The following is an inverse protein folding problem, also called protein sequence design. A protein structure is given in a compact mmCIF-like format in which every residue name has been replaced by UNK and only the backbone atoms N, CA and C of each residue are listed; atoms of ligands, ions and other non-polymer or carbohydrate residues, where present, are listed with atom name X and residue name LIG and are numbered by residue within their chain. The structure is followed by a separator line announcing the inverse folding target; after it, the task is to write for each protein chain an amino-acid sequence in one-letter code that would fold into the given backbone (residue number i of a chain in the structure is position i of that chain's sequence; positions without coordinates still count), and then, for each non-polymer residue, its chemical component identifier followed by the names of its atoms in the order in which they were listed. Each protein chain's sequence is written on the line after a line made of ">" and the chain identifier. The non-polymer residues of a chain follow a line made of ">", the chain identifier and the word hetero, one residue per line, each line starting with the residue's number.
data_IF_841706954205
#
_entry.id   IF_841706954205
#
_cell.length_a   1.000
_cell.length_b   1.000
_cell.length_c   1.000
_cell.angle_alpha   90.00
_cell.angle_beta   90.00
_cell.angle_gamma   90.00
#
_symmetry.space_group_name_H-M   'P 1'
#
loop_
_entity.id
_entity.type
_entity.pdbx_description
1 polymer ?
#
# COMPACT_ATOMS: atom_id res chain seq x y z
N UNK A 1 -2.60 0.28 -10.53
CA UNK A 1 -4.10 0.24 -10.66
C UNK A 1 -4.60 1.09 -11.34
N UNK A 2 -4.66 2.67 -11.21
CA UNK A 2 -5.45 3.22 -12.53
C UNK A 2 -5.45 2.29 -14.34
N UNK A 3 -4.76 2.34 -15.08
CA UNK A 3 -4.70 1.54 -16.06
C UNK A 3 -5.92 0.87 -16.50
N UNK A 4 -5.32 -0.73 -15.06
CA UNK A 4 -6.40 -1.72 -14.92
C UNK A 4 -8.10 -1.27 -14.69
N UNK A 5 -8.05 -0.29 -14.14
CA UNK A 5 -9.65 -0.07 -13.57
C UNK A 5 -9.93 0.85 -15.23
N UNK A 6 -9.06 1.93 -15.78
CA UNK A 6 -9.56 2.18 -16.88
C UNK A 6 -9.56 1.14 -18.48
N UNK A 7 -8.54 0.08 -18.64
CA UNK A 7 -9.20 -1.18 -19.14
C UNK A 7 -10.42 -1.74 -19.14
N UNK A 8 -10.73 -1.73 -17.74
CA UNK A 8 -12.22 -3.06 -17.26
C UNK A 8 -12.94 -1.37 -17.85
N UNK A 9 -13.50 -0.54 -17.46
CA UNK A 9 -14.58 0.53 -17.84
C UNK A 9 -14.65 0.34 -19.81
N UNK A 10 -13.40 0.71 -19.96
CA UNK A 10 -13.02 0.51 -21.52
C UNK A 10 -14.27 -1.15 -21.93
N UNK A 11 -13.48 -2.06 -21.47
CA UNK A 11 -14.18 -3.32 -21.65
C UNK A 11 -15.45 -3.81 -21.52
N UNK A 12 -15.73 -2.98 -20.30
CA UNK A 12 -17.19 -2.68 -20.40
C UNK A 12 -18.41 -2.21 -20.92
N UNK A 13 -18.03 -0.77 -21.45
CA UNK A 13 -18.63 -0.26 -22.69
C UNK A 13 -18.74 -1.14 -24.57
N UNK A 14 -17.59 -1.43 -24.53
CA UNK A 14 -17.28 -2.14 -25.64
C UNK A 14 -17.94 -3.46 -25.93
N UNK A 15 -18.29 -3.97 -24.30
CA UNK A 15 -18.84 -5.68 -24.62
C UNK A 15 -20.05 -5.81 -24.46
N UNK A 16 -20.59 -4.59 -23.08
CA UNK A 16 -22.20 -4.46 -22.44
C UNK A 16 -22.93 -3.30 -22.93
N UNK A 17 -22.38 -2.32 -23.71
CA UNK A 17 -23.06 -1.49 -23.96
C UNK A 17 -23.01 -1.26 -25.46
N UNK A 18 -21.82 -1.83 -26.26
CA UNK A 18 -21.71 -1.52 -27.57
C UNK A 18 -21.55 -0.08 -28.22
N UNK A 19 -20.80 0.56 -26.88
CA UNK A 19 -20.10 1.62 -27.35
C UNK A 19 -18.48 1.73 -27.90
N UNK A 20 -18.11 1.73 -28.49
CA UNK A 20 -16.93 1.85 -29.37
C UNK A 20 -16.01 3.05 -29.30
N UNK A 21 -16.81 4.41 -28.78
CA UNK A 21 -15.81 5.78 -29.05
C UNK A 21 -16.42 6.25 -27.66
N UNK A 22 -15.49 6.94 -27.63
CA UNK A 22 -15.82 7.62 -25.55
C UNK A 22 -16.53 8.98 -25.84
N UNK A 23 -16.16 9.68 -26.93
CA UNK A 23 -17.15 10.54 -27.36
C UNK A 23 -18.82 10.33 -27.33
N UNK A 24 -18.84 9.22 -27.41
CA UNK A 24 -20.63 8.50 -27.83
C UNK A 24 -20.86 8.09 -26.06
N UNK A 25 -20.67 7.93 -25.36
CA UNK A 25 -20.80 7.62 -23.75
C UNK A 25 -21.64 8.58 -23.48
N UNK A 26 -22.79 7.77 -23.18
CA UNK A 26 -23.82 8.56 -22.30
C UNK A 26 -24.12 8.08 -21.10
N UNK A 27 -24.55 8.76 -19.84
CA UNK A 27 -25.30 8.94 -18.77
C UNK A 27 -25.19 7.49 -18.03
N UNK A 28 -26.02 7.05 -18.63
CA UNK A 28 -26.51 5.61 -18.67
C UNK A 28 -25.47 4.59 -18.92
N UNK A 29 -25.06 4.71 -19.71
CA UNK A 29 -24.03 3.55 -20.12
C UNK A 29 -22.55 4.11 -18.35
N UNK A 30 -22.58 4.72 -18.15
CA UNK A 30 -22.11 4.87 -16.68
C UNK A 30 -22.58 4.51 -15.33
N UNK A 31 -24.20 4.35 -16.07
CA UNK A 31 -25.06 4.11 -14.81
C UNK A 31 -24.91 2.68 -14.58
N UNK A 32 -25.17 2.32 -16.00
CA UNK A 32 -24.87 0.85 -16.03
C UNK A 32 -23.66 0.09 -15.41
N UNK A 33 -22.39 0.95 -15.86
CA UNK A 33 -21.46 0.30 -15.40
C UNK A 33 -21.37 0.18 -13.72
N UNK A 34 -22.02 1.41 -13.24
CA UNK A 34 -21.99 1.01 -11.53
C UNK A 34 -22.86 -0.01 -11.25
N UNK A 35 -23.76 0.06 -12.00
CA UNK A 35 -25.27 -1.49 -11.74
C UNK A 35 -24.37 -2.61 -11.96
N UNK A 36 -23.93 -2.34 -12.87
CA UNK A 36 -22.79 -3.88 -13.01
C UNK A 36 -21.88 -4.64 -11.80
N UNK A 37 -21.15 -3.20 -11.12
CA UNK A 37 -20.30 -3.52 -10.28
C UNK A 37 -20.82 -4.04 -8.85
N UNK A 38 -21.80 -3.05 -9.02
CA UNK A 38 -23.04 -3.35 -7.12
C UNK A 38 -23.23 -4.77 -7.45
N UNK A 39 -24.04 -5.10 -8.52
CA UNK A 39 -24.55 -6.33 -9.02
C UNK A 39 -23.63 -7.85 -8.72
N UNK A 40 -22.52 -7.62 -8.89
CA UNK A 40 -21.35 -8.16 -9.06
C UNK A 40 -20.57 -8.38 -7.51
N UNK A 41 -21.34 -7.65 -6.53
CA UNK A 41 -20.88 -7.23 -5.03
C UNK A 41 -19.47 -7.15 -5.19
N UNK A 42 -19.21 -5.86 -5.62
CA UNK A 42 -17.26 -5.16 -5.35
C UNK A 42 -18.22 -4.67 -4.00
N UNK A 43 -16.76 -4.35 -3.36
CA UNK A 43 -16.70 -3.57 -2.27
C UNK A 43 -17.06 -2.29 -2.50
N UNK A 44 -17.68 -1.59 -1.60
CA UNK A 44 -17.95 0.29 -1.84
C UNK A 44 -16.85 0.95 -2.41
N UNK A 45 -15.42 0.78 -1.87
CA UNK A 45 -14.98 1.29 -1.90
C UNK A 45 -13.61 0.91 -3.22
N UNK A 46 -14.20 -0.02 -4.04
CA UNK A 46 -13.60 -0.54 -5.30
C UNK A 46 -14.48 -0.28 -6.60
N UNK A 47 -15.50 0.30 -6.17
CA UNK A 47 -17.28 1.25 -7.64
C UNK A 47 -16.76 2.25 -6.90
N UNK A 48 -16.10 2.89 -5.52
CA UNK A 48 -16.01 4.36 -6.00
C UNK A 48 -14.78 4.35 -6.67
N UNK A 49 -13.32 3.99 -6.85
CA UNK A 49 -12.58 3.66 -6.94
C UNK A 49 -12.37 4.10 -8.61
N UNK A 50 -13.10 2.87 -9.21
CA UNK A 50 -13.44 2.12 -10.47
C UNK A 50 -14.86 3.86 -11.24
N UNK A 51 -15.10 4.47 -10.70
CA UNK A 51 -15.86 5.26 -10.97
C UNK A 51 -15.30 6.27 -10.74
N UNK A 52 -14.57 6.79 -10.53
CA UNK A 52 -13.12 8.03 -9.93
C UNK A 52 -12.83 7.91 -11.05
N UNK A 53 -12.22 6.74 -11.76
CA UNK A 53 -11.32 6.30 -12.88
C UNK A 53 -12.27 7.09 -13.99
N UNK A 54 -12.92 6.52 -13.77
CA UNK A 54 -14.32 6.74 -15.47
C UNK A 54 -14.58 8.05 -15.76
N UNK A 55 -14.53 8.57 -13.94
CA UNK A 55 -14.67 10.63 -13.97
C UNK A 55 -13.69 11.09 -14.18
N UNK A 56 -12.74 10.78 -13.72
CA UNK A 56 -10.90 11.42 -14.46
C UNK A 56 -11.37 11.42 -15.95
N UNK A 57 -11.33 10.36 -16.76
CA UNK A 57 -11.06 9.97 -17.58
C UNK A 57 -12.20 10.84 -18.36
N UNK A 58 -13.29 10.90 -18.64
CA UNK A 58 -14.66 11.74 -19.12
C UNK A 58 -13.97 13.09 -19.06
N UNK A 59 -13.56 13.47 -18.10
CA UNK A 59 -12.98 14.96 -17.85
C UNK A 59 -11.72 15.58 -18.51
N UNK A 60 -10.78 14.20 -18.92
CA UNK A 60 -9.68 14.91 -19.19
C UNK A 60 -10.33 14.80 -21.00
N UNK A 61 -11.21 14.00 -21.34
CA UNK A 61 -11.85 13.79 -22.79
C UNK A 61 -12.29 15.47 -23.35
N UNK A 62 -13.32 15.72 -22.23
CA UNK A 62 -13.65 17.13 -22.43
C UNK A 62 -12.52 18.39 -22.27
N UNK A 63 -11.55 18.33 -21.40
CA UNK A 63 -10.61 18.98 -21.23
C UNK A 63 -9.70 19.06 -22.23
N UNK A 64 -9.61 18.05 -23.38
CA UNK A 64 -8.50 18.44 -24.46
C UNK A 64 -9.31 18.28 -26.29
N UNK A 65 -10.62 18.42 -25.62
CA UNK A 65 -11.65 18.40 -26.73
C UNK A 65 -11.84 17.18 -27.96
N UNK A 66 -11.80 15.79 -26.95
CA UNK A 66 -12.57 14.73 -27.69
C UNK A 66 -14.09 14.27 -27.44
N UNK A 67 -14.53 15.18 -26.20
CA UNK A 67 -15.99 14.98 -26.02
C UNK A 67 -17.06 16.18 -25.92
N UNK A 68 -17.70 16.94 -25.97
CA UNK A 68 -18.46 17.47 -25.37
C UNK A 68 -18.94 17.65 -24.57
N UNK A 69 -19.37 16.87 -23.60
CA UNK A 69 -20.12 16.82 -22.27
C UNK A 69 -19.36 15.81 -21.45
N UNK A 70 -18.96 15.57 -20.11
CA UNK A 70 -19.09 14.84 -18.98
C UNK A 70 -19.95 13.80 -18.56
N UNK A 71 -20.43 12.73 -19.57
CA UNK A 71 -21.59 11.72 -18.73
C UNK A 71 -21.47 11.42 -17.27
N UNK A 72 -20.33 11.52 -16.88
CA UNK A 72 -20.27 11.45 -15.41
C UNK A 72 -21.02 12.44 -14.00
N UNK A 73 -21.02 13.62 -14.85
CA UNK A 73 -20.94 14.80 -13.98
C UNK A 73 -21.80 14.43 -13.00
N UNK A 74 -23.29 14.34 -13.40
CA UNK A 74 -24.52 13.72 -12.34
C UNK A 74 -24.41 11.97 -11.54
N UNK A 75 -23.49 11.68 -12.19
CA UNK A 75 -23.27 10.19 -11.41
C UNK A 75 -22.88 10.41 -9.70
N UNK A 76 -23.54 9.95 -8.87
CA UNK A 76 -23.34 10.67 -7.51
C UNK A 76 -22.24 9.10 -7.46
N UNK A 77 -20.67 9.51 -5.83
CA UNK A 77 -20.22 8.44 -5.87
C UNK A 77 -21.14 7.69 -4.79
N UNK A 78 -20.60 6.43 -5.01
CA UNK A 78 -20.97 5.45 -3.18
C UNK A 78 -20.98 6.50 -2.28
N UNK A 79 -21.43 6.45 -1.11
CA UNK A 79 -21.12 7.39 0.16
C UNK A 79 -20.50 6.05 0.85
N UNK A 80 -19.88 6.39 1.27
CA UNK A 80 -18.90 5.60 2.30
C UNK A 80 -19.42 6.10 3.61
N UNK A 81 -19.61 4.76 4.90
CA UNK A 81 -19.76 4.90 5.70
C UNK A 81 -18.52 5.71 6.40
N UNK A 82 -18.65 7.00 6.57
CA UNK A 82 -17.48 7.61 7.63
C UNK A 82 -17.36 6.61 8.83
N UNK A 83 -16.39 5.66 8.47
CA UNK A 83 -15.41 5.24 9.84
C UNK A 83 -14.74 5.98 9.85
N UNK A 84 -14.15 6.71 11.18
CA UNK A 84 -12.99 7.41 11.22
C UNK A 84 -11.95 6.09 11.53
N UNK A 85 -10.73 6.61 10.68
CA UNK A 85 -9.80 5.52 10.81
C UNK A 85 -9.12 5.15 12.57
N UNK A 86 -9.13 3.99 12.55
CA UNK A 86 -8.76 2.99 14.06
C UNK A 86 -7.24 3.72 14.19
N UNK A 87 -7.17 5.03 15.12
CA UNK A 87 -5.40 5.35 14.81
C UNK A 87 -5.27 4.53 16.53
N UNK A 88 -4.07 4.02 16.67
CA UNK A 88 -3.93 3.65 17.49
C UNK A 88 -3.31 4.75 18.49
N UNK A 89 -3.34 4.88 20.15
CA UNK A 89 -2.98 5.52 20.72
C UNK A 89 -1.37 5.49 21.33
N UNK A 90 -0.33 6.54 21.58
CA UNK A 90 0.58 6.08 21.80
C UNK A 90 1.09 5.12 23.07
N UNK A 91 0.06 5.23 23.75
CA UNK A 91 -0.14 4.00 24.93
C UNK A 91 0.06 2.26 24.00
N UNK A 92 -0.87 2.00 23.38
CA UNK A 92 -1.10 1.08 22.36
C UNK A 92 0.21 0.44 21.41
N UNK A 93 0.95 2.12 20.72
CA UNK A 93 1.73 1.48 19.95
C UNK A 93 3.06 1.14 21.19
N UNK A 94 3.51 2.01 21.95
CA UNK A 94 4.31 1.09 22.75
C UNK A 94 4.66 -0.06 23.76
N UNK A 95 3.05 -1.10 23.65
CA UNK A 95 2.69 -1.79 24.19
C UNK A 95 3.06 -3.03 23.00
N UNK A 96 2.47 -2.52 21.60
CA UNK A 96 2.86 -3.19 20.24
C UNK A 96 4.35 -3.78 20.23
N UNK A 97 5.35 -2.47 20.49
CA UNK A 97 6.39 -2.29 19.86
C UNK A 97 7.40 -3.50 21.07
N UNK A 98 7.17 -3.11 22.03
CA UNK A 98 7.74 -3.45 23.54
C UNK A 98 7.39 -5.18 23.63
N UNK A 99 6.37 -5.31 23.11
CA UNK A 99 5.58 -6.54 23.32
C UNK A 99 6.17 -7.75 21.71
N UNK A 100 6.51 -7.13 21.36
CA UNK A 100 7.23 -7.92 20.16
C UNK A 100 8.52 -9.24 20.39
N UNK A 101 7.66 -10.36 19.92
CA UNK A 101 9.14 -11.11 20.12
C UNK A 101 10.12 -10.80 19.31
N UNK A 102 11.04 -11.51 19.87
CA UNK A 102 12.60 -11.97 19.20
C UNK A 102 13.51 -12.72 19.51
N UNK A 103 13.24 -14.45 19.75
CA UNK A 103 13.56 -15.50 19.66
C UNK A 103 14.18 -16.10 18.50
N UNK A 104 13.70 -15.46 17.66
CA UNK A 104 14.58 -16.15 16.06
C UNK A 104 14.87 -15.36 14.99
N UNK A 105 15.48 -15.41 14.01
CA UNK A 105 15.68 -14.29 12.83
C UNK A 105 14.10 -14.05 12.11
N UNK A 106 13.39 -14.76 12.56
CA UNK A 106 11.92 -14.17 11.41
C UNK A 106 11.21 -13.02 12.29
N UNK A 107 11.53 -13.45 13.95
CA UNK A 107 10.88 -12.29 14.93
C UNK A 107 11.75 -11.29 14.97
N UNK A 108 13.12 -11.32 14.97
CA UNK A 108 13.71 -10.03 14.81
C UNK A 108 13.44 -9.29 13.53
N UNK A 109 13.46 -9.99 12.54
CA UNK A 109 13.23 -9.16 11.28
C UNK A 109 12.02 -8.60 11.37
N UNK A 110 10.85 -9.12 12.10
CA UNK A 110 9.56 -8.30 12.36
C UNK A 110 9.62 -7.20 13.48
N UNK A 111 10.52 -7.52 14.60
CA UNK A 111 10.05 -6.47 15.51
C UNK A 111 11.15 -5.12 14.56
N UNK A 112 12.09 -5.72 14.48
CA UNK A 112 13.24 -4.48 13.57
C UNK A 112 11.80 -3.67 12.26
N UNK A 113 11.56 -4.38 11.44
CA UNK A 113 10.19 -3.87 10.83
C UNK A 113 9.38 -3.07 11.42
N UNK A 114 8.56 -3.49 12.11
CA UNK A 114 7.63 -2.54 12.99
C UNK A 114 8.03 -1.18 13.52
N UNK A 115 9.30 -1.34 14.11
CA UNK A 115 9.99 0.10 14.85
C UNK A 115 10.76 0.64 13.79
N UNK A 116 10.77 0.09 12.68
CA UNK A 116 11.12 1.28 11.83
C UNK A 116 9.86 1.74 10.52
N UNK A 117 9.28 1.01 10.53
CA UNK A 117 7.58 1.52 10.24
C UNK A 117 6.94 2.43 10.90
N UNK A 118 6.89 2.08 12.17
CA UNK A 118 6.76 3.71 13.17
C UNK A 118 7.31 4.57 13.03
N UNK A 119 8.60 4.11 13.77
CA UNK A 119 9.80 5.35 14.06
C UNK A 119 9.97 6.06 13.12
N UNK A 120 10.33 5.64 11.61
CA UNK A 120 10.71 6.50 10.40
C UNK A 120 9.49 6.78 10.00
N UNK A 121 7.89 6.61 9.98
CA UNK A 121 6.98 6.78 9.29
C UNK A 121 7.09 6.72 7.88
N UNK A 122 7.89 5.46 7.69
CA UNK A 122 8.09 4.67 6.01
C UNK A 122 6.44 4.12 5.31
N UNK A 123 6.16 4.65 4.20
CA UNK A 123 5.04 3.64 3.41
C UNK A 123 5.84 2.30 3.56
N UNK A 124 4.71 1.43 3.11
CA UNK A 124 4.98 0.29 3.03
C UNK A 124 6.55 -0.16 1.70
N UNK A 125 5.67 0.17 0.83
CA UNK A 125 6.35 0.05 -0.50
C UNK A 125 7.64 0.86 -0.25
N UNK A 126 7.83 1.88 0.20
CA UNK A 126 9.30 2.20 0.58
C UNK A 126 10.01 1.36 1.38
N UNK A 127 9.79 0.37 2.69
CA UNK A 127 9.54 0.00 3.86
C UNK A 127 10.38 -1.21 2.91
N UNK A 128 9.47 -2.18 2.26
CA UNK A 128 9.98 -3.53 1.69
C UNK A 128 10.97 -3.47 0.11
N UNK A 129 11.59 -1.58 -0.10
CA UNK A 129 12.24 -1.10 -1.30
C UNK A 129 13.43 -0.65 -0.65
N UNK A 130 13.77 -1.28 0.48
CA UNK A 130 14.98 -0.12 1.27
C UNK A 130 15.81 -1.59 1.05
N UNK A 131 16.83 -0.90 0.30
CA UNK A 131 18.46 -1.44 0.39
C UNK A 131 19.61 -0.96 1.31
N UNK A 132 20.32 -1.76 1.25
CA UNK A 132 21.90 -2.03 2.41
C UNK A 132 22.51 -0.78 2.28
N UNK A 133 22.55 -0.43 0.93
CA UNK A 133 23.05 0.82 0.65
C UNK A 133 22.31 2.11 0.57
N UNK A 134 21.26 1.76 1.57
CA UNK A 134 20.16 3.49 1.82
C UNK A 134 20.09 3.39 3.19
N UNK A 135 20.98 2.71 3.49
CA UNK A 135 20.90 2.95 5.10
C UNK A 135 22.08 3.47 5.65
N UNK A 136 22.07 4.97 6.11
CA UNK A 136 22.97 5.74 7.19
C UNK A 136 23.03 6.05 8.41
N UNK A 137 23.83 5.10 8.85
CA UNK A 137 23.65 4.98 10.43
C UNK A 137 24.34 5.89 11.00
N UNK A 138 25.63 6.21 10.56
CA UNK A 138 26.85 6.93 11.22
C UNK A 138 25.79 8.81 11.13
N UNK A 139 25.45 8.96 9.48
CA UNK A 139 24.66 10.44 9.04
C UNK A 139 23.06 10.70 9.99
N UNK A 140 22.52 9.01 10.57
CA UNK A 140 21.56 8.90 11.06
C UNK A 140 19.86 9.11 10.26
N UNK A 141 20.12 8.34 9.13
CA UNK A 141 18.84 8.77 7.69
C UNK A 141 18.90 7.33 7.02
N UNK A 142 17.67 7.32 6.68
CA UNK A 142 17.80 6.29 5.64
C UNK A 142 17.08 7.29 4.25
N UNK A 143 17.47 6.66 3.12
CA UNK A 143 17.59 7.09 1.94
C UNK A 143 16.28 5.91 1.08
N UNK A 144 14.91 6.39 0.82
CA UNK A 144 14.02 5.92 0.74
C UNK A 144 13.19 6.28 -0.92
N UNK A 145 12.53 5.57 -1.79
CA UNK A 145 12.07 5.99 -3.03
C UNK A 145 10.38 5.66 -3.14
N UNK A 146 10.08 6.75 -2.93
CA UNK A 146 8.83 7.43 -2.94
C UNK A 146 8.29 7.63 -4.53
N UNK A 147 6.95 7.88 -4.54
CA UNK A 147 5.78 8.43 -5.86
C UNK A 147 6.95 8.04 -7.01
N UNK A 148 6.57 7.80 -8.06
CA UNK A 148 7.27 8.30 -9.59
C UNK A 148 8.83 8.56 -8.98
N UNK A 149 9.50 7.25 -8.51
CA UNK A 149 11.30 7.57 -8.02
C UNK A 149 11.46 8.38 -7.73
N UNK A 150 10.76 9.67 -6.72
CA UNK A 150 11.36 10.48 -6.12
C UNK A 150 12.10 10.07 -5.01
N UNK A 151 13.28 10.31 -4.25
CA UNK A 151 13.97 10.13 -3.47
C UNK A 151 13.72 10.79 -2.33
N UNK A 152 13.55 10.50 -1.45
CA UNK A 152 13.62 11.43 0.03
C UNK A 152 14.22 10.74 1.16
N UNK A 153 14.72 11.45 2.16
CA UNK A 153 15.89 11.45 3.02
C UNK A 153 14.38 11.43 4.41
N UNK A 154 15.23 10.29 5.15
CA UNK A 154 13.79 10.21 6.47
C UNK A 154 14.57 10.09 7.70
N UNK A 155 14.43 10.66 8.46
CA UNK A 155 15.30 10.73 9.94
C UNK A 155 15.17 9.21 10.51
N UNK A 156 16.41 8.39 10.92
CA UNK A 156 16.84 7.13 11.64
C UNK A 156 17.25 7.03 12.67
N UNK A 157 17.10 7.10 13.78
CA UNK A 157 17.26 7.42 15.11
C UNK A 157 16.70 6.41 16.26
N UNK A 158 17.10 6.61 17.39
CA UNK A 158 16.55 5.88 18.62
C UNK A 158 16.72 4.19 18.82
N UNK A 159 15.33 4.17 18.86
CA UNK A 159 15.11 2.25 19.14
C UNK A 159 15.42 1.69 17.10
N UNK A 160 14.65 2.24 16.34
CA UNK A 160 14.42 1.89 15.35
C UNK A 160 16.11 1.76 14.76
N UNK A 161 17.41 2.45 15.08
CA UNK A 161 18.61 2.06 14.75
C UNK A 161 19.15 0.92 15.70
N UNK A 162 18.83 0.81 17.05
CA UNK A 162 19.55 -0.63 17.50
C UNK A 162 19.02 -1.82 16.87
N UNK A 163 16.94 -1.76 16.56
CA UNK A 163 16.61 -3.03 15.98
C UNK A 163 17.03 -3.51 14.87
N UNK A 164 17.76 -2.16 14.16
CA UNK A 164 17.93 -2.13 12.94
C UNK A 164 19.40 -2.70 12.96
N UNK A 165 20.00 -2.41 13.77
CA UNK A 165 21.86 -2.73 13.83
C UNK A 165 21.71 -4.64 14.69
N UNK A 166 20.47 -4.78 15.47
CA UNK A 166 20.50 -5.97 16.15
C UNK A 166 19.74 -7.09 14.58
N UNK A 167 19.24 -6.20 13.94
CA UNK A 167 18.46 -7.31 12.68
C UNK A 167 19.74 -7.96 11.87
N UNK A 168 20.44 -6.46 11.40
CA UNK A 168 21.20 -6.72 10.30
C UNK A 168 22.41 -7.63 11.01
N UNK A 169 22.85 -7.51 12.11
CA UNK A 169 24.08 -8.23 12.70
C UNK A 169 24.16 -9.79 13.09
N UNK A 170 22.67 -9.92 13.53
CA UNK A 170 22.20 -11.32 14.21
C UNK A 170 21.61 -12.13 12.81
N UNK A 171 20.32 -11.56 12.53
CA UNK A 171 19.20 -12.38 11.93
C UNK A 171 19.27 -12.27 10.57
N UNK A 172 19.95 -11.27 9.71
CA UNK A 172 19.65 -11.06 8.39
C UNK A 172 20.46 -11.78 7.98
N UNK A 173 22.24 -12.28 7.79
CA UNK A 173 22.80 -13.35 7.57
C UNK A 173 22.15 -14.61 7.59
N UNK A 174 21.63 -15.13 9.01
CA UNK A 174 21.12 -16.38 8.85
C UNK A 174 19.75 -16.38 7.65
N UNK A 175 18.91 -15.56 7.58
CA UNK A 175 17.96 -15.35 6.54
C UNK A 175 18.77 -15.64 5.03
N UNK A 176 19.46 -14.36 5.12
CA UNK A 176 20.36 -14.41 3.64
C UNK A 176 21.10 -15.67 3.38
N UNK A 177 21.59 -16.51 3.72
CA UNK A 177 22.37 -17.64 3.90
C UNK A 177 21.48 -18.79 3.56
N UNK A 178 19.46 -18.54 3.35
CA UNK A 178 18.64 -19.64 2.42
C UNK A 178 18.79 -19.52 0.93
N UNK A 179 19.61 -18.23 0.13
CA UNK A 179 19.80 -18.63 -1.00
C UNK A 179 21.11 -18.18 -1.49
N UNK A 180 20.98 -18.99 -2.81
CA UNK A 180 22.26 -18.85 -3.61
C UNK A 180 23.19 -17.33 -4.10
N UNK A 181 22.19 -16.64 -3.88
CA UNK A 181 22.39 -15.59 -4.42
C UNK A 181 21.86 -14.30 -3.78
N UNK A 182 22.73 -13.52 -2.92
CA UNK A 182 21.71 -12.43 -1.67
C UNK A 182 21.42 -11.79 -2.21
N UNK A 183 20.39 -11.50 -1.74
CA UNK A 183 19.77 -9.79 -2.80
C UNK A 183 20.19 -8.81 -1.67
N UNK A 184 19.74 -7.03 -2.79
CA UNK A 184 20.47 -6.02 -1.70
C UNK A 184 19.61 -5.85 -0.56
N UNK A 185 18.15 -6.21 -0.87
CA UNK A 185 16.98 -5.76 0.54
C UNK A 185 17.37 -5.87 1.56
N UNK A 186 17.13 -5.03 2.66
CA UNK A 186 17.29 -4.86 4.29
C UNK A 186 15.95 -6.14 4.48
N UNK A 187 15.28 -5.88 4.31
CA UNK A 187 14.38 -6.90 4.80
C UNK A 187 13.80 -8.29 3.94
N UNK A 188 14.16 -9.18 4.52
CA UNK A 188 14.20 -10.84 4.11
C UNK A 188 13.04 -11.49 4.29
N UNK A 189 12.41 -11.85 3.83
CA UNK A 189 11.54 -13.68 3.83
C UNK A 189 12.19 -14.43 4.72
N UNK A 190 12.00 -15.72 4.79
CA UNK A 190 12.57 -16.60 5.08
C UNK A 190 13.04 -17.46 4.36
N UNK A 191 12.93 -17.17 3.09
CA UNK A 191 13.71 -17.90 1.98
C UNK A 191 14.80 -17.06 1.49
N UNK A 192 15.03 -16.03 1.63
CA UNK A 192 16.30 -14.96 1.63
C UNK A 192 15.89 -14.14 0.50
N UNK A 193 14.69 -14.33 0.09
CA UNK A 193 14.20 -13.18 -1.08
C UNK A 193 14.23 -11.88 0.11
N UNK A 194 13.50 -10.62 -1.00
CA UNK A 194 13.20 -9.65 -0.32
C UNK A 194 11.77 -9.66 0.20
N UNK A 195 11.45 -8.95 1.23
CA UNK A 195 10.14 -8.93 1.59
C UNK A 195 8.83 -8.42 0.78
N UNK A 196 7.56 -8.70 0.53
CA UNK A 196 6.50 -8.64 -0.14
C UNK A 196 5.94 -7.32 0.87
N UNK A 197 4.90 -6.30 0.51
CA UNK A 197 3.84 -5.25 1.05
C UNK A 197 3.22 -6.57 1.77
N UNK A 198 2.49 -7.34 0.81
CA UNK A 198 1.31 -8.54 1.50
C UNK A 198 1.77 -9.07 2.86
N UNK A 199 3.49 -9.16 2.94
CA UNK A 199 3.85 -10.05 4.28
C UNK A 199 3.81 -8.65 5.49
N UNK A 200 3.97 -7.81 4.94
CA UNK A 200 4.20 -6.74 6.17
C UNK A 200 2.87 -6.22 6.59
N UNK A 201 1.85 -6.44 5.53
CA UNK A 201 0.27 -6.46 6.22
C UNK A 201 -0.37 -7.19 6.68
N UNK A 202 0.06 -8.77 6.61
CA UNK A 202 0.19 -10.06 7.61
C UNK A 202 0.87 -9.60 8.70
N UNK A 203 2.00 -9.36 9.17
CA UNK A 203 2.98 -9.07 10.35
C UNK A 203 2.12 -7.87 10.89
N UNK A 204 1.61 -6.77 10.47
CA UNK A 204 1.40 -5.85 11.40
C UNK A 204 0.12 -6.25 11.74
N UNK A 205 -1.07 -6.84 11.21
CA UNK A 205 -2.19 -7.57 11.79
C UNK A 205 -2.27 -8.77 12.49
N UNK A 206 -1.10 -9.63 12.77
CA UNK A 206 -0.57 -10.21 13.64
C UNK A 206 -0.35 -9.66 14.94
N UNK A 207 0.93 -8.53 14.81
CA UNK A 207 1.09 -7.75 16.12
C UNK A 207 0.05 -7.46 16.54
N UNK A 208 -1.19 -6.44 16.13
CA UNK A 208 -2.08 -5.64 16.40
C UNK A 208 -3.16 -6.86 17.45
N UNK A 209 -3.05 -7.91 16.70
CA UNK A 209 -3.94 -9.36 17.30
C UNK A 209 -3.38 -9.62 18.72
N UNK A 210 -2.10 -9.28 19.02
CA UNK A 210 -1.62 -9.45 20.20
C UNK A 210 -1.72 -9.10 21.48
N UNK A 211 -2.12 -7.30 21.40
CA UNK A 211 -2.62 -6.53 22.03
C UNK A 211 -4.52 -6.12 21.75
N UNK A 212 -4.76 -6.53 21.19
CA UNK A 212 -6.56 -6.89 20.72
C UNK A 212 -7.36 -6.03 20.19
N UNK A 213 -6.32 -5.39 18.73
CA UNK A 213 -6.56 -4.69 17.82
C UNK A 213 -6.60 -5.62 16.89
N UNK A 214 -7.91 -5.50 16.35
CA UNK A 214 -8.31 -6.03 14.73
C UNK A 214 -8.11 -5.21 13.94
N UNK A 215 -7.56 -6.18 12.73
CA UNK A 215 -7.37 -5.49 11.43
C UNK A 215 -6.53 -4.00 11.59
N UNK A 216 -5.42 -4.34 11.99
CA UNK A 216 -4.20 -3.39 12.06
C UNK A 216 -3.62 -3.07 11.03
N UNK A 217 -3.59 -1.78 10.38
CA UNK A 217 -2.57 -1.62 9.20
C UNK A 217 -1.57 -1.12 9.08
N UNK A 218 -0.60 -0.67 8.26
CA UNK A 218 0.45 0.18 8.45
C UNK A 218 0.27 0.80 8.14
N UNK A 219 -0.91 2.03 7.84
CA UNK A 219 -1.69 3.11 7.55
C UNK A 219 -1.66 3.42 8.60
N UNK A 220 -2.82 2.77 9.57
CA UNK A 220 -3.13 3.45 10.89
C UNK A 220 -1.98 4.10 11.77
#
# INVERSE_FOLDING_TARGET
>A
AYRGDLQKYCLFLETKRDVHEASLVQREDVAAFVADLSNREFAPSTIERRLSVAKGYHRFLVREGFAEADPTQTIPLPRKPHTLPDVLSVAQVSELLDGLPSSNPVEMRNACLLEVLYGCGLRVSELVGLDMDRVYFEEGYLRVLGKGSKERIVPFSGMAVKRMREYLEEARPELAGAVRHPVPAVFLNARGGRLTRQSVHRITAKAGMAIGVENLHPHT
#
